data_IF_716081788434
#
_entry.id   IF_716081788434
#
_cell.length_a   1.000
_cell.length_b   1.000
_cell.length_c   1.000
_cell.angle_alpha   90.00
_cell.angle_beta   90.00
_cell.angle_gamma   90.00
#
_symmetry.space_group_name_H-M   'P 1'
#
loop_
_entity.id
_entity.type
_entity.pdbx_description
1 polymer ?
#
# COMPACT_ATOMS: atom_id res chain seq x y z
N UNK A 1 3.77 -47.13 -10.49
CA UNK A 1 4.54 -47.14 -11.76
C UNK A 1 3.70 -46.44 -12.67
N UNK A 2 3.45 -45.49 -12.72
CA UNK A 2 4.46 -44.59 -13.88
C UNK A 2 3.62 -45.03 -14.93
N UNK A 3 3.52 -44.15 -15.92
CA UNK A 3 3.73 -42.74 -15.59
C UNK A 3 2.81 -42.37 -17.39
N UNK A 4 2.20 -40.59 -17.49
CA UNK A 4 2.29 -40.17 -18.42
C UNK A 4 3.21 -38.59 -18.69
N UNK A 5 4.17 -38.84 -19.49
CA UNK A 5 4.98 -37.24 -19.49
C UNK A 5 4.65 -37.08 -20.79
N UNK A 6 4.96 -35.92 -20.60
CA UNK A 6 5.37 -34.90 -22.13
C UNK A 6 4.00 -34.53 -23.08
N UNK A 7 3.08 -33.15 -23.19
CA UNK A 7 3.49 -32.54 -24.22
C UNK A 7 2.82 -31.56 -24.37
N UNK A 8 3.32 -30.37 -22.92
CA UNK A 8 3.02 -28.86 -23.17
C UNK A 8 4.37 -28.07 -23.96
N UNK A 9 4.24 -27.56 -24.88
CA UNK A 9 5.05 -26.48 -25.48
C UNK A 9 5.24 -25.59 -24.84
N UNK A 10 6.39 -24.47 -24.67
CA UNK A 10 6.02 -23.03 -24.18
C UNK A 10 4.93 -22.26 -24.83
N UNK A 11 4.54 -21.51 -24.39
CA UNK A 11 4.07 -19.85 -24.72
C UNK A 11 4.92 -18.94 -24.54
N UNK A 12 4.98 -17.99 -25.72
CA UNK A 12 5.96 -16.98 -26.16
C UNK A 12 6.24 -15.87 -25.33
N UNK A 13 7.04 -15.35 -25.26
CA UNK A 13 7.57 -14.40 -23.78
C UNK A 13 7.01 -12.76 -24.00
N UNK A 14 5.96 -13.04 -25.00
CA UNK A 14 5.74 -11.54 -25.32
C UNK A 14 4.42 -10.62 -24.83
N UNK A 15 3.97 -11.29 -23.54
CA UNK A 15 2.71 -10.88 -23.25
C UNK A 15 2.76 -10.48 -21.63
N UNK A 16 2.68 -9.74 -21.64
CA UNK A 16 2.32 -8.98 -19.46
C UNK A 16 2.24 -9.82 -18.81
N UNK A 17 2.96 -9.43 -17.54
CA UNK A 17 3.30 -10.10 -16.00
C UNK A 17 1.93 -9.95 -15.51
N UNK A 18 0.69 -8.99 -15.47
CA UNK A 18 -0.47 -9.16 -14.93
C UNK A 18 -1.16 -10.16 -14.72
N UNK A 19 -0.86 -11.30 -15.73
CA UNK A 19 -1.88 -12.72 -15.26
C UNK A 19 -1.75 -13.40 -14.55
N UNK A 20 -0.69 -13.69 -13.65
CA UNK A 20 0.03 -14.74 -12.40
C UNK A 20 -1.03 -14.18 -11.16
N UNK A 21 -0.83 -12.73 -10.45
CA UNK A 21 -1.87 -12.55 -9.86
C UNK A 21 -3.56 -12.66 -9.52
N UNK A 22 -3.98 -11.95 -11.08
CA UNK A 22 -5.38 -12.60 -11.87
C UNK A 22 -5.72 -13.96 -11.58
N UNK A 23 -4.99 -14.89 -11.46
CA UNK A 23 -5.35 -16.18 -11.41
C UNK A 23 -5.50 -16.62 -9.82
N UNK A 24 -4.84 -16.17 -8.96
CA UNK A 24 -5.20 -16.40 -7.48
C UNK A 24 -6.22 -15.83 -6.48
N UNK A 25 -6.48 -14.32 -7.15
CA UNK A 25 -7.61 -13.95 -7.13
C UNK A 25 -8.70 -14.41 -7.07
N UNK A 26 -9.31 -14.59 -8.61
CA UNK A 26 -10.07 -16.13 -9.56
C UNK A 26 -10.41 -17.41 -8.98
N UNK A 27 -8.90 -17.89 -8.31
CA UNK A 27 -9.50 -19.38 -7.58
C UNK A 27 -10.20 -19.14 -6.53
N UNK A 28 -10.00 -17.86 -5.56
CA UNK A 28 -11.06 -17.47 -4.38
C UNK A 28 -11.93 -17.39 -5.06
N UNK A 29 -12.30 -16.46 -5.65
CA UNK A 29 -14.05 -16.60 -6.38
C UNK A 29 -14.42 -17.31 -6.61
N UNK A 30 -14.00 -18.63 -7.92
CA UNK A 30 -14.47 -19.86 -8.01
C UNK A 30 -15.07 -20.59 -7.13
N UNK A 31 -14.08 -20.54 -6.16
CA UNK A 31 -14.72 -21.51 -4.63
C UNK A 31 -15.85 -21.18 -3.59
N UNK A 32 -16.05 -20.06 -3.98
CA UNK A 32 -17.19 -19.11 -3.26
C UNK A 32 -18.37 -18.98 -3.92
N UNK A 33 -18.36 -19.23 -5.29
CA UNK A 33 -19.78 -19.29 -6.12
C UNK A 33 -19.78 -20.76 -6.36
N UNK A 34 -19.25 -21.58 -6.11
CA UNK A 34 -19.62 -23.10 -6.63
C UNK A 34 -19.83 -23.72 -5.47
N UNK A 35 -19.72 -23.55 -4.58
CA UNK A 35 -20.46 -24.47 -3.45
C UNK A 35 -21.03 -23.77 -2.64
N UNK A 36 -21.68 -22.35 -2.08
CA UNK A 36 -23.18 -22.12 -1.36
C UNK A 36 -22.25 -22.07 0.25
N UNK A 37 -23.28 -21.03 0.87
CA UNK A 37 -23.03 -21.33 2.33
C UNK A 37 -22.79 -22.59 2.95
N UNK A 38 -23.12 -23.71 2.83
CA UNK A 38 -23.44 -25.03 3.31
C UNK A 38 -22.06 -25.79 3.80
N UNK A 39 -21.65 -26.19 2.36
CA UNK A 39 -19.97 -26.73 2.19
C UNK A 39 -18.84 -27.09 2.85
N UNK A 40 -18.77 -25.79 4.04
CA UNK A 40 -17.75 -25.67 4.91
C UNK A 40 -17.89 -26.10 6.55
N UNK A 41 -18.29 -26.83 6.27
CA UNK A 41 -18.70 -27.64 8.34
C UNK A 41 -18.20 -28.83 8.02
N UNK A 42 -17.01 -29.70 8.11
CA UNK A 42 -16.62 -30.62 8.10
C UNK A 42 -15.05 -30.81 7.87
N UNK A 43 -14.40 -31.07 8.51
CA UNK A 43 -12.90 -31.40 8.29
C UNK A 43 -12.08 -30.03 7.35
N UNK A 44 -11.79 -29.04 8.05
CA UNK A 44 -10.36 -29.14 8.80
C UNK A 44 -10.77 -27.75 9.52
N UNK A 45 -10.01 -27.43 10.61
CA UNK A 45 -9.86 -26.80 11.63
C UNK A 45 -9.12 -25.14 11.51
N UNK A 46 -9.59 -24.63 10.36
CA UNK A 46 -9.45 -23.19 10.52
C UNK A 46 -10.13 -22.58 10.23
N UNK A 47 -10.47 -21.62 11.27
CA UNK A 47 -11.33 -19.98 11.32
C UNK A 47 -11.05 -19.87 10.71
N UNK A 48 -12.12 -19.18 9.40
CA UNK A 48 -11.87 -18.57 8.24
C UNK A 48 -12.11 -17.08 8.85
N UNK A 49 -10.92 -16.17 8.06
CA UNK A 49 -11.11 -15.10 8.54
C UNK A 49 -12.15 -14.03 7.54
N UNK A 50 -12.41 -12.63 8.42
CA UNK A 50 -12.89 -12.20 7.65
C UNK A 50 -13.25 -10.83 6.26
N UNK A 51 -12.69 -11.54 5.49
CA UNK A 51 -11.78 -11.27 3.91
C UNK A 51 -13.10 -11.61 3.49
N UNK A 52 -14.07 -12.53 3.36
CA UNK A 52 -15.09 -12.46 2.23
C UNK A 52 -15.94 -11.21 2.16
N UNK A 53 -16.26 -10.77 3.18
CA UNK A 53 -17.18 -9.15 2.62
C UNK A 53 -16.59 -8.43 1.64
N UNK A 54 -15.00 -7.45 2.63
CA UNK A 54 -14.70 -7.01 1.18
C UNK A 54 -14.48 -7.13 0.06
N UNK A 55 -14.51 -8.48 -0.68
CA UNK A 55 -13.99 -8.94 -1.94
C UNK A 55 -15.29 -9.01 -2.92
N UNK A 56 -16.08 -8.83 -2.63
CA UNK A 56 -17.29 -8.90 -2.96
C UNK A 56 -17.90 -7.11 -3.72
N UNK A 57 -17.34 -6.18 -3.36
CA UNK A 57 -17.04 -4.98 -4.09
C UNK A 57 -16.14 -4.64 -4.71
N UNK A 58 -15.01 -5.04 -4.85
CA UNK A 58 -13.98 -5.10 -5.22
C UNK A 58 -14.10 -5.62 -6.80
N UNK A 59 -13.88 -5.10 -7.71
CA UNK A 59 -14.10 -5.24 -9.49
C UNK A 59 -12.74 -4.59 -9.55
N UNK A 60 -11.59 -5.56 -9.95
CA UNK A 60 -10.00 -4.78 -10.28
C UNK A 60 -10.16 -4.55 -11.79
N UNK A 61 -11.19 -4.75 -12.31
CA UNK A 61 -11.59 -4.30 -14.17
C UNK A 61 -12.11 -2.88 -14.03
N UNK A 62 -12.51 -2.21 -12.89
CA UNK A 62 -12.91 -0.59 -12.43
C UNK A 62 -11.49 0.63 -12.92
N UNK A 63 -10.13 -0.10 -12.61
CA UNK A 63 -9.02 0.31 -12.55
C UNK A 63 -8.33 0.08 -13.89
N UNK A 64 -9.37 -0.43 -15.14
CA UNK A 64 -8.60 -0.40 -16.30
C UNK A 64 -8.82 0.69 -17.33
N UNK A 65 -9.28 1.74 -16.90
CA UNK A 65 -9.45 2.81 -17.64
C UNK A 65 -8.46 3.72 -17.23
N UNK A 66 -7.43 3.60 -17.85
CA UNK A 66 -5.99 4.63 -17.37
C UNK A 66 -5.93 5.72 -17.51
N UNK A 67 -6.98 6.39 -18.42
CA UNK A 67 -7.38 7.66 -18.39
C UNK A 67 -7.84 8.00 -16.57
N UNK A 68 -8.65 7.51 -16.20
CA UNK A 68 -9.40 7.54 -14.95
C UNK A 68 -8.44 7.42 -13.93
N UNK A 69 -7.62 6.40 -13.74
CA UNK A 69 -6.32 6.39 -13.29
C UNK A 69 -5.62 7.60 -12.74
N UNK A 70 -5.11 8.23 -14.17
CA UNK A 70 -4.66 9.39 -14.70
C UNK A 70 -5.09 10.95 -13.87
N UNK A 71 -6.32 10.83 -14.03
CA UNK A 71 -6.83 11.91 -13.75
C UNK A 71 -7.10 12.20 -12.17
N UNK A 72 -7.48 10.90 -11.42
CA UNK A 72 -7.63 10.81 -9.97
C UNK A 72 -6.58 11.31 -9.07
N UNK A 73 -4.67 10.49 -9.84
CA UNK A 73 -3.52 11.16 -9.24
C UNK A 73 -3.25 12.70 -9.62
N UNK A 74 -3.87 13.56 -10.27
CA UNK A 74 -3.46 14.25 -11.01
C UNK A 74 -4.52 15.20 -9.97
N UNK A 75 -5.45 14.97 -9.49
CA UNK A 75 -6.60 15.54 -8.63
C UNK A 75 -6.00 15.28 -7.13
N UNK A 76 -5.29 14.10 -6.81
CA UNK A 76 -4.69 14.20 -5.27
C UNK A 76 -3.26 14.34 -5.50
N UNK A 77 -2.75 14.87 -6.26
CA UNK A 77 -1.70 15.78 -5.96
C UNK A 77 -1.79 16.73 -5.77
N UNK A 78 -2.39 18.02 -6.50
CA UNK A 78 -3.15 18.98 -6.07
C UNK A 78 -3.76 19.44 -4.75
N UNK A 79 -4.64 17.96 -4.45
CA UNK A 79 -5.45 18.42 -3.31
C UNK A 79 -3.92 17.97 -2.17
N UNK A 80 -3.33 16.84 -2.44
CA UNK A 80 -1.91 17.15 -1.25
C UNK A 80 -1.55 18.08 -1.07
N UNK A 81 -0.74 18.91 -2.44
CA UNK A 81 0.12 19.68 -1.75
C UNK A 81 -0.60 21.29 -1.47
N UNK A 82 -2.23 21.49 -1.76
CA UNK A 82 -2.66 22.20 -0.85
C UNK A 82 -2.94 22.23 0.86
N UNK A 83 -2.64 20.34 0.86
CA UNK A 83 -3.62 20.37 1.97
C UNK A 83 -2.54 20.96 3.28
N UNK A 84 -3.09 21.36 4.52
CA UNK A 84 -3.27 22.06 5.37
C UNK A 84 -2.05 21.53 6.49
N UNK A 85 -1.85 20.46 6.70
CA UNK A 85 -0.84 19.64 7.48
C UNK A 85 0.31 19.40 6.85
N UNK A 86 0.01 19.22 5.11
CA UNK A 86 1.50 18.67 4.43
C UNK A 86 2.21 20.16 4.30
N UNK A 87 1.27 21.09 4.00
CA UNK A 87 2.17 22.59 4.40
C UNK A 87 3.18 22.82 5.53
N UNK A 88 2.74 22.48 6.45
CA UNK A 88 3.01 22.71 7.71
C UNK A 88 4.08 21.62 8.17
N UNK A 89 4.06 20.00 7.79
CA UNK A 89 5.10 19.46 7.87
C UNK A 89 6.02 19.29 7.47
N UNK A 90 7.07 18.99 8.26
CA UNK A 90 8.61 19.51 7.70
C UNK A 90 9.41 18.13 7.14
N UNK A 91 8.63 17.08 8.30
CA UNK A 91 9.25 15.68 8.44
C UNK A 91 8.72 14.89 7.80
N UNK A 92 8.59 14.12 6.26
CA UNK A 92 7.33 13.79 5.83
C UNK A 92 7.91 12.39 5.32
N UNK A 93 7.10 11.04 5.70
CA UNK A 93 7.59 9.53 5.25
C UNK A 93 6.61 9.57 3.63
N UNK A 94 6.94 9.16 2.79
CA UNK A 94 6.20 8.55 1.24
C UNK A 94 6.34 7.32 0.96
N UNK A 95 5.35 6.36 0.33
CA UNK A 95 5.69 5.32 -0.05
C UNK A 95 6.46 5.75 -1.89
N UNK A 96 6.90 4.70 -2.44
CA UNK A 96 7.14 4.33 -3.44
C UNK A 96 6.18 3.58 -3.96
N UNK A 97 5.16 4.12 -4.96
CA UNK A 97 4.03 3.60 -5.30
C UNK A 97 4.68 2.13 -6.34
N UNK A 98 3.39 1.22 -5.75
CA UNK A 98 3.29 -0.21 -6.77
C UNK A 98 2.41 0.41 -7.94
N UNK A 99 2.10 -0.26 -9.03
CA UNK A 99 1.27 0.03 -9.86
C UNK A 99 -0.33 0.08 -9.68
N UNK A 100 -0.86 -0.76 -8.22
CA UNK A 100 -1.63 -0.74 -8.09
C UNK A 100 -2.30 0.55 -6.88
N UNK A 101 -1.35 1.10 -7.01
CA UNK A 101 -1.41 2.36 -5.94
C UNK A 101 -1.27 3.70 -6.59
N UNK A 102 -1.37 4.47 -5.89
CA UNK A 102 -1.47 6.02 -6.33
C UNK A 102 0.08 6.64 -6.13
N UNK A 103 0.17 7.20 -7.55
CA UNK A 103 1.95 7.58 -7.38
C UNK A 103 2.12 8.82 -6.84
N UNK A 104 3.18 8.22 -6.27
CA UNK A 104 3.68 9.32 -5.37
C UNK A 104 5.03 10.28 -5.71
N UNK A 105 5.42 9.82 -7.22
CA UNK A 105 6.40 10.52 -7.91
C UNK A 105 6.28 12.50 -7.79
N UNK A 106 5.21 12.87 -8.27
CA UNK A 106 5.15 14.77 -7.71
C UNK A 106 5.08 14.96 -6.52
N UNK A 107 4.77 14.30 -5.63
CA UNK A 107 4.34 14.84 -4.23
C UNK A 107 5.75 14.64 -3.70
N UNK A 108 6.80 13.85 -4.04
CA UNK A 108 8.00 13.65 -3.70
C UNK A 108 8.54 15.03 -4.35
N UNK A 109 8.44 15.48 -5.74
CA UNK A 109 9.09 16.10 -6.07
C UNK A 109 8.85 17.34 -5.63
N UNK A 110 7.94 17.50 -5.24
CA UNK A 110 7.85 18.76 -4.62
C UNK A 110 7.54 18.87 -3.02
N UNK A 111 8.18 17.52 -1.88
CA UNK A 111 8.42 17.60 -0.97
C UNK A 111 9.76 18.28 -0.70
N UNK A 112 10.77 18.03 -1.62
CA UNK A 112 12.40 18.64 -1.71
C UNK A 112 12.45 19.68 -2.15
N UNK A 113 11.48 20.43 -3.37
CA UNK A 113 11.29 21.73 -3.71
C UNK A 113 10.97 22.47 -2.38
N UNK A 114 10.26 22.48 -1.31
CA UNK A 114 9.87 22.97 -0.36
C UNK A 114 10.85 22.99 0.59
N UNK A 115 11.75 22.16 0.79
CA UNK A 115 12.96 22.37 1.45
C UNK A 115 13.04 21.56 2.82
N UNK A 116 11.32 20.26 2.89
CA UNK A 116 11.17 19.37 3.45
C UNK A 116 11.93 18.07 3.57
N UNK A 117 11.67 17.42 4.44
CA UNK A 117 13.16 16.27 4.94
C UNK A 117 11.94 15.07 4.36
N UNK A 118 12.51 14.17 3.14
CA UNK A 118 11.75 13.14 2.50
C UNK A 118 12.40 12.14 3.46
N UNK A 119 11.34 11.06 3.84
CA UNK A 119 11.88 9.81 4.27
C UNK A 119 10.85 8.58 3.18
N UNK A 120 11.92 7.75 3.11
CA UNK A 120 10.90 5.96 2.42
C UNK A 120 10.79 5.20 3.05
N UNK A 121 10.01 4.61 2.72
CA UNK A 121 10.08 2.58 3.53
C UNK A 121 11.22 1.81 3.11
N UNK A 122 12.14 1.40 3.91
CA UNK A 122 12.92 0.17 3.66
C UNK A 122 12.28 -0.84 4.49
N UNK A 123 12.04 -2.05 3.65
CA UNK A 123 11.58 -3.10 4.57
C UNK A 123 12.71 -4.22 4.76
N UNK A 124 12.66 -5.12 5.91
CA UNK A 124 13.52 -6.10 6.15
C UNK A 124 12.26 -6.76 6.03
N UNK A 125 12.25 -8.48 5.13
CA UNK A 125 11.60 -8.97 4.99
C UNK A 125 11.79 -10.35 5.92
N UNK A 126 12.81 -10.19 6.53
CA UNK A 126 13.15 -11.67 7.43
C UNK A 126 12.48 -11.19 8.49
N UNK A 127 12.04 -10.12 9.27
CA UNK A 127 11.77 -9.99 10.28
C UNK A 127 10.16 -9.39 10.32
N UNK A 128 9.43 -9.20 9.31
CA UNK A 128 8.25 -8.37 9.19
C UNK A 128 8.87 -7.04 9.82
N UNK A 129 9.92 -6.57 9.85
CA UNK A 129 10.19 -4.84 10.25
C UNK A 129 10.33 -4.07 9.33
N UNK A 130 9.78 -2.72 9.16
CA UNK A 130 10.25 -1.64 8.28
C UNK A 130 10.66 -0.25 9.35
N UNK A 131 11.37 0.48 8.45
CA UNK A 131 12.21 1.83 8.62
C UNK A 131 11.70 2.57 8.03
N UNK A 132 11.58 3.89 8.26
CA UNK A 132 11.39 5.25 7.53
C UNK A 132 12.92 5.92 7.26
N UNK A 133 13.62 5.23 6.43
CA UNK A 133 15.14 6.18 5.88
C UNK A 133 14.98 7.12 4.76
N UNK A 134 15.90 7.84 5.17
CA UNK A 134 15.59 9.74 4.41
C UNK A 134 16.82 9.24 3.35
N UNK A 135 15.97 10.00 2.07
CA UNK A 135 16.20 10.11 0.25
C UNK A 135 16.85 11.12 0.56
N UNK A 136 17.83 11.29 -0.27
CA UNK A 136 18.70 12.38 -0.84
C UNK A 136 18.30 13.56 -1.74
N UNK A 137 18.02 12.64 -2.50
CA UNK A 137 16.95 13.34 -4.05
C UNK A 137 15.92 12.55 -4.14
N UNK A 138 15.00 13.42 -5.52
CA UNK A 138 13.89 12.73 -6.38
C UNK A 138 15.00 11.61 -7.05
N UNK A 139 15.59 12.06 -7.96
CA UNK A 139 16.99 11.23 -9.28
C UNK A 139 17.53 10.54 -8.48
N UNK A 140 17.76 10.15 -6.52
CA UNK A 140 18.22 8.97 -6.30
C UNK A 140 17.34 7.85 -6.43
N UNK A 141 16.34 7.46 -6.25
CA UNK A 141 15.28 6.79 -6.43
C UNK A 141 15.83 5.82 -7.60
N UNK A 142 15.86 6.47 -8.68
CA UNK A 142 16.38 5.34 -9.95
C UNK A 142 17.50 4.52 -9.93
N UNK A 143 18.90 4.91 -9.19
CA UNK A 143 19.35 4.16 -8.84
C UNK A 143 19.25 3.25 -7.33
N UNK A 144 18.72 3.47 -6.57
CA UNK A 144 18.27 2.50 -6.02
C UNK A 144 18.15 1.08 -6.06
N UNK A 145 18.48 -0.10 -5.27
CA UNK A 145 18.77 -1.46 -6.15
C UNK A 145 16.75 -1.90 -5.71
N UNK A 146 16.10 -2.71 -6.67
CA UNK A 146 14.86 -3.03 -6.22
C UNK A 146 14.35 -4.10 -5.67
N UNK A 147 13.54 -4.53 -4.42
CA UNK A 147 12.92 -5.62 -3.88
C UNK A 147 12.46 -6.10 -4.79
N UNK A 148 11.61 -7.78 -4.57
CA UNK A 148 11.18 -8.65 -4.98
C UNK A 148 10.12 -8.08 -5.45
N UNK A 149 9.21 -6.97 -4.61
CA UNK A 149 7.97 -6.60 -5.33
C UNK A 149 8.41 -5.12 -6.31
N UNK A 150 9.40 -5.19 -7.07
CA UNK A 150 10.29 -4.12 -7.74
C UNK A 150 9.77 -2.94 -7.25
N UNK A 151 9.96 -2.66 -6.03
CA UNK A 151 9.87 -1.20 -5.19
C UNK A 151 11.10 -0.89 -5.37
N UNK A 152 11.43 0.44 -5.53
CA UNK A 152 12.83 1.12 -4.96
C UNK A 152 13.45 1.05 -3.29
N UNK A 153 14.35 0.37 -2.74
CA UNK A 153 14.65 0.87 -1.41
C UNK A 153 16.18 0.77 -1.59
N UNK A 154 16.37 1.94 -0.29
CA UNK A 154 18.10 1.56 -0.27
C UNK A 154 18.47 -0.02 0.33
N UNK A 155 19.96 -0.15 0.15
CA UNK A 155 20.36 -1.71 0.24
C UNK A 155 20.86 -1.99 1.83
N UNK A 156 20.17 -3.16 2.28
CA UNK A 156 20.64 -4.19 3.31
C UNK A 156 21.71 -2.94 4.06
N UNK A 157 22.51 -3.21 3.67
CA UNK A 157 23.96 -2.77 4.24
C UNK A 157 24.25 -1.50 4.45
N UNK A 158 23.38 -0.36 3.12
CA UNK A 158 23.50 1.57 3.48
C UNK A 158 22.89 1.55 4.77
N UNK A 159 23.76 2.27 5.12
CA UNK A 159 23.42 2.87 6.52
C UNK A 159 23.13 4.50 6.13
N UNK A 160 21.94 4.38 6.55
CA UNK A 160 20.96 5.62 6.74
C UNK A 160 20.31 6.55 7.23
N UNK A 161 20.06 7.57 7.50
CA UNK A 161 19.64 8.53 8.59
C UNK A 161 17.92 7.70 8.55
N UNK A 162 17.59 7.42 9.47
CA UNK A 162 16.58 6.65 10.00
C UNK A 162 15.43 8.01 10.65
N UNK A 163 13.70 8.16 10.40
CA UNK A 163 13.25 9.02 10.84
C UNK A 163 13.01 9.09 12.19
N UNK A 164 12.76 7.60 12.64
CA UNK A 164 12.55 7.76 14.66
C UNK A 164 13.83 8.05 15.41
N UNK A 165 15.25 7.28 14.68
CA UNK A 165 16.58 8.13 15.19
C UNK A 165 16.50 9.71 15.36
N UNK A 166 15.94 10.24 14.59
CA UNK A 166 16.33 11.70 14.31
C UNK A 166 15.56 12.74 14.61
N UNK A 167 14.34 12.02 14.98
CA UNK A 167 13.52 13.73 15.81
C UNK A 167 11.85 13.07 15.38
N UNK A 168 11.64 11.91 14.71
CA UNK A 168 10.70 11.16 14.56
C UNK A 168 9.65 12.06 12.65
N UNK A 169 8.15 11.95 12.81
CA UNK A 169 7.74 12.40 11.60
C UNK A 169 6.58 13.25 12.13
N UNK A 170 6.48 14.17 11.14
CA UNK A 170 5.71 14.98 11.22
C UNK A 170 4.03 14.41 10.71
N UNK A 171 4.38 13.74 9.24
CA UNK A 171 3.32 13.37 8.35
C UNK A 171 3.78 12.03 7.85
N UNK A 172 2.91 10.84 7.40
CA UNK A 172 3.22 10.11 7.05
C UNK A 172 1.61 9.47 6.23
N UNK A 173 2.54 9.55 4.73
CA UNK A 173 1.16 9.08 3.57
C UNK A 173 1.00 7.15 3.68
N UNK A 174 -0.09 7.01 3.74
CA UNK A 174 -0.62 5.68 4.13
C UNK A 174 -0.95 4.61 2.90
N UNK A 175 0.07 4.14 2.43
CA UNK A 175 -0.42 3.17 1.19
C UNK A 175 -1.68 2.16 1.66
N UNK A 176 -2.29 1.77 0.92
CA UNK A 176 -3.54 0.47 1.51
C UNK A 176 -4.12 0.20 0.20
N UNK A 177 -4.44 -1.52 0.57
CA UNK A 177 -5.57 -2.02 -0.55
C UNK A 177 -7.17 -1.46 -0.73
N UNK A 178 -7.47 -0.74 0.70
CA UNK A 178 -8.90 -0.55 0.69
C UNK A 178 -8.93 0.29 2.18
N UNK A 179 -10.28 1.31 1.92
CA UNK A 179 -10.03 1.83 3.35
C UNK A 179 -11.40 2.33 3.43
N UNK A 180 -12.09 2.80 4.27
CA UNK A 180 -13.68 3.06 4.87
C UNK A 180 -12.98 4.62 5.44
N UNK A 181 -14.67 4.84 5.47
CA UNK A 181 -14.86 6.84 6.01
C UNK A 181 -14.91 6.97 7.29
N UNK A 182 -14.29 5.34 8.12
CA UNK A 182 -14.04 5.77 9.19
C UNK A 182 -12.32 5.48 9.59
N UNK A 183 -11.26 5.67 8.62
CA UNK A 183 -10.06 5.85 8.63
C UNK A 183 -9.91 4.36 8.66
N UNK A 184 -10.52 3.37 8.31
CA UNK A 184 -9.85 2.13 9.11
C UNK A 184 -9.05 1.66 7.49
N UNK A 185 -8.40 0.85 7.27
CA UNK A 185 -7.57 0.74 6.48
C UNK A 185 -6.91 -0.93 6.45
N UNK A 186 -7.11 -1.45 4.97
CA UNK A 186 -6.84 -3.20 4.61
C UNK A 186 -5.70 -2.31 4.16
N UNK A 187 -4.62 -2.90 4.44
CA UNK A 187 -3.17 -3.42 4.44
C UNK A 187 -2.47 -5.08 3.26
N UNK A 188 -1.28 -4.81 2.45
CA UNK A 188 -1.15 -6.13 2.50
C UNK A 188 -1.21 -7.67 3.19
N UNK A 189 -1.26 -7.42 4.37
CA UNK A 189 -1.69 -8.38 5.41
C UNK A 189 -0.06 -9.03 6.03
N UNK A 190 0.36 -8.12 5.78
CA UNK A 190 1.78 -8.01 6.75
C UNK A 190 2.29 -7.08 7.74
N UNK A 191 1.23 -6.12 7.98
CA UNK A 191 1.05 -5.43 9.20
C UNK A 191 2.13 -4.33 9.62
N UNK A 192 3.29 -3.99 8.52
CA UNK A 192 4.70 -3.07 8.25
C UNK A 192 3.79 -1.88 8.95
N UNK A 193 3.38 -1.21 8.22
CA UNK A 193 2.65 0.15 8.73
C UNK A 193 2.11 -0.15 10.37
N UNK A 194 1.02 -0.80 10.54
CA UNK A 194 0.44 -0.96 11.71
C UNK A 194 2.00 -1.10 13.23
N UNK A 195 2.73 -1.63 12.43
CA UNK A 195 3.81 -2.01 13.46
C UNK A 195 4.45 -0.73 13.97
N UNK A 196 4.52 -0.13 12.81
CA UNK A 196 5.84 1.16 12.53
C UNK A 196 5.05 2.27 13.31
N UNK A 197 3.25 2.45 13.26
CA UNK A 197 2.86 3.40 13.48
C UNK A 197 2.92 3.44 15.33
N UNK A 198 2.74 1.83 15.87
CA UNK A 198 2.76 1.77 17.23
C UNK A 198 4.14 2.21 17.92
N UNK A 199 5.57 1.89 16.89
CA UNK A 199 6.75 2.52 17.31
C UNK A 199 6.85 3.65 17.59
N UNK A 200 6.00 4.44 16.23
CA UNK A 200 5.87 5.88 16.36
C UNK A 200 5.31 6.25 17.78
N UNK A 201 3.90 6.16 18.01
CA UNK A 201 3.60 6.16 19.48
C UNK A 201 4.36 6.32 20.54
N UNK A 202 5.76 5.31 20.57
CA UNK A 202 6.75 5.17 21.95
C UNK A 202 7.80 5.95 21.58
N UNK A 203 8.25 6.08 20.31
CA UNK A 203 9.36 7.11 19.79
C UNK A 203 9.02 9.00 19.62
N UNK A 204 8.18 9.45 19.66
CA UNK A 204 7.51 11.14 20.03
C UNK A 204 6.33 11.40 20.36
N UNK A 205 6.34 12.42 21.66
CA UNK A 205 5.75 13.06 22.30
C UNK A 205 4.14 13.05 21.58
N UNK A 206 4.11 13.53 20.45
CA UNK A 206 2.97 13.73 18.98
C UNK A 206 2.81 13.35 18.07
N UNK A 207 2.08 12.54 18.04
CA UNK A 207 1.92 11.22 16.81
C UNK A 207 1.85 12.17 15.37
N UNK A 208 2.64 11.70 14.88
CA UNK A 208 2.47 11.52 13.27
C UNK A 208 1.04 12.02 12.54
N UNK A 209 0.71 12.79 11.84
CA UNK A 209 -0.70 12.85 10.99
C UNK A 209 -0.16 11.71 9.98
N UNK A 210 -1.37 11.03 9.94
CA UNK A 210 -1.62 9.57 9.18
C UNK A 210 -2.56 10.21 7.83
N UNK A 211 -1.96 10.10 6.69
CA UNK A 211 -2.97 10.18 5.62
C UNK A 211 -3.16 9.67 4.17
N UNK A 212 -3.80 8.77 4.09
CA UNK A 212 -4.12 7.95 3.09
C UNK A 212 -4.27 8.39 1.86
N UNK A 213 -3.76 7.91 1.09
CA UNK A 213 -3.73 8.29 -0.61
C UNK A 213 -4.33 7.10 -1.27
N UNK A 214 -5.63 7.45 -1.59
CA UNK A 214 -6.37 6.31 -2.13
C UNK A 214 -6.99 6.63 -3.47
N UNK A 215 -7.23 5.41 -4.76
CA UNK A 215 -8.36 5.82 -5.52
C UNK A 215 -9.48 5.42 -5.29
N UNK A 216 -10.36 6.13 -5.81
CA UNK A 216 -12.10 6.04 -5.42
C UNK A 216 -12.97 4.31 -5.42
N UNK A 217 -12.08 3.44 -6.03
CA UNK A 217 -12.27 2.52 -6.05
C UNK A 217 -11.49 1.45 -4.86
N UNK A 218 -11.05 2.15 -4.28
CA UNK A 218 -10.21 1.47 -2.84
C UNK A 218 -11.17 2.08 -1.31
N UNK A 219 -12.40 2.74 -1.80
CA UNK A 219 -13.11 3.53 -0.86
C UNK A 219 -14.20 1.95 -0.77
N UNK A 220 -14.17 1.78 0.82
CA UNK A 220 -14.92 0.57 1.11
C UNK A 220 -16.31 1.07 1.85
N UNK A 221 -17.10 0.68 2.28
CA UNK A 221 -18.17 0.70 2.78
C UNK A 221 -17.99 0.43 4.41
N UNK A 222 -16.68 -0.57 4.66
CA UNK A 222 -16.56 -1.21 5.86
C UNK A 222 -15.27 -1.87 5.80
N UNK A 223 -14.46 -1.52 6.33
CA UNK A 223 -12.91 -2.38 6.30
C UNK A 223 -13.47 -3.22 7.33
N UNK A 224 -12.75 -4.90 7.70
CA UNK A 224 -12.52 -5.76 8.65
C UNK A 224 -11.16 -5.28 9.17
N UNK A 225 -11.42 -5.06 10.88
CA UNK A 225 -9.99 -4.56 11.88
C UNK A 225 -9.98 -5.26 12.62
N UNK A 226 -8.87 -5.72 12.88
CA UNK A 226 -8.87 -6.18 13.91
C UNK A 226 -7.76 -5.57 15.35
N UNK A 227 -8.04 -5.73 17.08
CA UNK A 227 -7.25 -4.84 17.62
C UNK A 227 -6.07 -4.46 17.41
N UNK A 228 -5.38 -4.96 16.56
CA UNK A 228 -3.75 -4.70 16.90
C UNK A 228 -3.36 -3.83 15.33
N UNK A 229 -4.67 -3.24 14.10
CA UNK A 229 -5.14 -2.64 13.02
C UNK A 229 -4.66 -0.89 13.29
N UNK A 230 -4.28 -0.30 12.89
CA UNK A 230 -3.65 0.78 13.11
C UNK A 230 -4.55 1.94 12.15
N UNK A 231 -5.77 2.92 12.69
CA UNK A 231 -6.77 3.95 12.14
C UNK A 231 -5.71 4.90 11.11
N UNK A 232 -5.91 5.66 9.55
CA UNK A 232 -5.39 6.44 9.67
C UNK A 232 -6.16 7.75 10.41
N UNK A 233 -5.44 9.08 10.11
CA UNK A 233 -6.81 10.27 10.67
C UNK A 233 -7.29 10.68 9.59
N UNK A 234 -6.50 10.66 8.26
CA UNK A 234 -7.40 11.33 7.07
C UNK A 234 -7.28 9.87 5.84
N UNK A 235 -8.23 10.16 5.27
CA UNK A 235 -8.21 9.26 4.07
C UNK A 235 -8.30 10.43 2.46
N UNK A 236 -7.46 10.48 1.39
CA UNK A 236 -7.75 11.43 0.16
C UNK A 236 -7.92 10.34 -0.63
N UNK A 237 -9.03 10.95 -1.52
CA UNK A 237 -9.61 10.34 -2.61
C UNK A 237 -10.30 11.29 -3.76
N UNK A 238 -10.32 10.89 -4.77
CA UNK A 238 -10.75 12.28 -5.89
C UNK A 238 -12.19 13.06 -4.98
N UNK A 239 -13.05 12.70 -5.03
CA UNK A 239 -14.40 13.19 -4.33
C UNK A 239 -14.08 13.62 -2.96
N UNK A 240 -13.07 13.39 -2.17
CA UNK A 240 -12.96 13.98 -0.51
C UNK A 240 -13.17 15.32 -0.85
N UNK A 241 -13.87 16.32 0.37
CA UNK A 241 -13.89 17.56 0.43
C UNK A 241 -12.67 17.77 0.56
N UNK A 242 -12.31 19.37 0.23
CA UNK A 242 -10.91 19.62 0.53
C UNK A 242 -11.07 20.29 1.55
N UNK A 243 -10.20 20.07 2.55
CA UNK A 243 -9.49 20.03 4.12
C UNK A 243 -8.80 21.18 4.09
#
# INVERSE_FOLDING_TARGET
MGGWGQAWNSPDSSRAPCDFFFFFFLIFRAASVAYGSSWVRGRIGLQLPAYITATAVWDPSSICDLHHSLQQRRILNHQVIAHSQYLKSKRISIFLSMPDEIETEEIIRDIFQQGKTCFIPRYQFQSNHMDMVKLASPEEISSLPKTSWNIHQPGENEIREEALSTGGLDLIFMPGLGFDNCGNRLGRGKGYYDTYLKRCLQSQDVKPYTLALAFKEQICLQVPMDEHDMKVDEVLYEDSPAS
#
